data_IF_140593257804
#
_entry.id   IF_140593257804
#
_cell.length_a   1.000
_cell.length_b   1.000
_cell.length_c   1.000
_cell.angle_alpha   90.00
_cell.angle_beta   90.00
_cell.angle_gamma   90.00
#
_symmetry.space_group_name_H-M   'P 1'
#
loop_
_entity.id
_entity.type
_entity.pdbx_description
1 polymer ?
#
# COMPACT_ATOMS: atom_id res chain seq x y z
N UNK A 1 -6.04 25.80 -27.13
CA UNK A 1 -5.52 27.20 -26.21
C UNK A 1 -4.51 26.06 -25.14
N UNK A 2 -3.88 26.43 -24.15
CA UNK A 2 -2.87 25.93 -23.67
C UNK A 2 -3.02 26.90 -22.03
N UNK A 3 -3.72 26.60 -21.39
CA UNK A 3 -4.07 27.33 -20.01
C UNK A 3 -2.89 26.41 -19.32
N UNK A 4 -1.51 27.47 -18.74
CA UNK A 4 -0.76 26.87 -17.37
C UNK A 4 0.13 26.23 -18.20
N UNK A 5 0.49 26.04 -19.79
CA UNK A 5 1.28 25.03 -19.87
C UNK A 5 0.56 23.43 -20.37
N UNK A 6 -0.69 22.96 -20.11
CA UNK A 6 -0.89 21.80 -20.00
C UNK A 6 -2.57 22.46 -20.92
N UNK A 7 -3.10 21.28 -22.13
CA UNK A 7 -4.27 21.13 -22.51
C UNK A 7 -5.04 21.04 -21.81
N UNK A 8 -6.26 22.11 -22.01
CA UNK A 8 -7.71 21.92 -21.18
C UNK A 8 -8.32 20.23 -21.19
N UNK A 9 -7.79 19.85 -22.09
CA UNK A 9 -8.53 18.16 -21.88
C UNK A 9 -7.88 17.60 -20.41
N UNK A 10 -6.41 17.99 -20.58
CA UNK A 10 -5.28 16.88 -19.28
C UNK A 10 -6.27 17.19 -17.96
N UNK A 11 -6.43 18.67 -17.64
CA UNK A 11 -6.95 19.46 -16.76
C UNK A 11 -8.26 18.92 -16.46
N UNK A 12 -9.36 18.41 -17.87
CA UNK A 12 -10.37 17.65 -17.16
C UNK A 12 -10.46 16.63 -16.92
N UNK A 13 -9.38 15.52 -17.39
CA UNK A 13 -9.16 14.12 -17.12
C UNK A 13 -8.69 14.35 -15.37
N UNK A 14 -7.57 14.88 -15.08
CA UNK A 14 -7.32 14.89 -13.74
C UNK A 14 -8.38 14.83 -13.07
N UNK A 15 -9.32 16.26 -13.32
CA UNK A 15 -10.64 16.48 -12.49
C UNK A 15 -11.34 15.38 -12.32
N UNK A 16 -11.85 14.95 -13.59
CA UNK A 16 -12.62 13.57 -13.70
C UNK A 16 -12.18 12.61 -12.61
N UNK A 17 -11.00 12.10 -13.11
CA UNK A 17 -10.34 10.93 -12.42
C UNK A 17 -10.50 11.37 -10.65
N UNK A 18 -10.20 12.57 -10.06
CA UNK A 18 -10.71 12.73 -8.83
C UNK A 18 -11.63 12.49 -8.30
N UNK A 19 -12.64 12.92 -8.82
CA UNK A 19 -13.94 13.21 -8.61
C UNK A 19 -14.90 11.64 -8.70
N UNK A 20 -14.47 10.46 -9.61
CA UNK A 20 -14.42 9.14 -9.49
C UNK A 20 -14.18 8.42 -8.49
N UNK A 21 -12.85 8.80 -7.79
CA UNK A 21 -11.95 8.70 -6.73
C UNK A 21 -12.64 8.65 -5.59
N UNK A 22 -12.96 10.08 -5.27
CA UNK A 22 -13.66 10.95 -4.17
C UNK A 22 -15.28 10.03 -4.06
N UNK A 23 -15.70 9.82 -5.16
CA UNK A 23 -17.18 9.05 -4.89
C UNK A 23 -17.40 7.70 -4.48
N UNK A 24 -16.31 6.79 -5.01
CA UNK A 24 -15.65 5.42 -4.93
C UNK A 24 -15.65 5.24 -3.32
N UNK A 25 -14.53 6.41 -3.04
CA UNK A 25 -14.02 6.73 -1.25
C UNK A 25 -15.64 6.67 -0.89
N UNK A 26 -16.29 7.81 -1.15
CA UNK A 26 -17.38 8.27 0.09
C UNK A 26 -18.52 7.03 -0.08
N UNK A 27 -19.03 6.47 -1.08
CA UNK A 27 -19.43 5.08 -1.15
C UNK A 27 -19.04 3.74 -0.59
N UNK A 28 -18.39 3.45 -0.28
CA UNK A 28 -17.25 2.72 0.40
C UNK A 28 -17.98 2.59 2.11
N UNK A 29 -17.20 4.22 2.39
CA UNK A 29 -17.07 4.76 4.09
C UNK A 29 -18.60 4.82 4.32
N UNK A 30 -19.74 5.11 3.62
CA UNK A 30 -21.08 4.55 4.00
C UNK A 30 -20.77 3.51 4.31
N UNK A 31 -20.59 2.68 4.72
CA UNK A 31 -20.59 1.26 4.53
C UNK A 31 -20.05 0.40 5.79
N UNK A 32 -18.66 1.23 6.16
CA UNK A 32 -18.27 1.39 7.02
C UNK A 32 -18.40 1.44 8.59
N UNK A 33 -18.77 0.57 9.27
CA UNK A 33 -19.52 0.63 10.58
C UNK A 33 -18.86 0.51 11.68
N UNK A 34 -17.41 -0.12 11.28
CA UNK A 34 -16.79 -1.11 12.68
C UNK A 34 -15.33 -1.27 12.14
N UNK A 35 -14.07 -1.08 13.27
CA UNK A 35 -13.15 -0.85 12.99
C UNK A 35 -12.26 -2.20 12.15
N UNK A 36 -12.96 -3.62 12.40
CA UNK A 36 -13.44 -4.66 11.78
C UNK A 36 -13.26 -4.33 10.05
N UNK A 37 -14.05 -3.38 9.53
CA UNK A 37 -14.86 -3.42 8.17
C UNK A 37 -13.70 -2.29 7.92
N UNK A 38 -13.12 -1.50 8.31
CA UNK A 38 -11.96 -0.38 7.91
C UNK A 38 -10.47 -1.33 7.75
N UNK A 39 -10.38 -2.21 8.20
CA UNK A 39 -9.33 -2.81 8.68
C UNK A 39 -8.86 -3.93 7.86
N UNK A 40 -10.40 -4.87 7.91
CA UNK A 40 -10.19 -5.68 6.77
C UNK A 40 -11.57 -6.16 6.35
N UNK A 41 -12.23 -4.91 5.58
CA UNK A 41 -13.66 -5.13 5.21
C UNK A 41 -14.03 -6.21 5.09
N UNK A 42 -14.31 -6.42 6.52
CA UNK A 42 -15.62 -7.32 7.25
C UNK A 42 -15.13 -8.70 6.72
N UNK A 43 -13.97 -8.91 6.28
CA UNK A 43 -13.56 -10.06 5.43
C UNK A 43 -13.88 -11.09 4.24
N UNK A 44 -14.70 -10.26 3.72
CA UNK A 44 -15.94 -9.99 2.83
C UNK A 44 -15.11 -10.02 1.39
N UNK A 45 -13.46 -9.39 1.19
CA UNK A 45 -12.98 -9.42 -0.10
C UNK A 45 -12.72 -10.62 -0.95
N UNK A 46 -13.29 -10.19 -2.50
CA UNK A 46 -13.00 -11.46 -3.24
C UNK A 46 -11.91 -11.57 -3.33
N UNK A 47 -10.85 -12.99 -3.64
CA UNK A 47 -9.56 -13.16 -4.60
C UNK A 47 -9.33 -12.06 -5.21
N UNK A 48 -10.14 -11.85 -5.86
CA UNK A 48 -9.51 -11.26 -7.66
C UNK A 48 -9.50 -9.62 -7.49
N UNK A 49 -10.35 -9.03 -6.29
CA UNK A 49 -10.45 -8.00 -5.86
C UNK A 49 -8.90 -7.75 -4.97
N UNK A 50 -8.65 -8.28 -3.81
CA UNK A 50 -7.26 -8.73 -3.63
C UNK A 50 -6.29 -8.53 -4.26
N UNK A 51 -6.36 -9.40 -5.18
CA UNK A 51 -4.99 -9.68 -6.28
C UNK A 51 -5.10 -8.33 -6.94
N UNK A 52 -5.96 -7.55 -7.21
CA UNK A 52 -5.92 -5.80 -7.73
C UNK A 52 -4.89 -5.31 -6.80
N UNK A 53 -5.69 -5.17 -5.60
CA UNK A 53 -5.51 -4.10 -4.43
C UNK A 53 -3.49 -4.85 -4.11
N UNK A 54 -3.28 -6.05 -4.11
CA UNK A 54 -1.78 -6.26 -3.74
C UNK A 54 -0.69 -5.92 -5.09
N UNK A 55 -1.30 -6.03 -6.61
CA UNK A 55 -0.74 -5.66 -7.56
C UNK A 55 -0.53 -3.73 -7.28
N UNK A 56 -1.54 -3.21 -6.92
CA UNK A 56 -1.58 -1.69 -6.83
C UNK A 56 -0.63 -1.05 -5.96
N UNK A 57 -0.30 -2.11 -5.07
CA UNK A 57 0.59 -1.72 -3.74
C UNK A 57 2.33 -2.25 -4.42
N UNK A 58 2.16 -3.17 -5.12
CA UNK A 58 3.50 -3.42 -5.66
C UNK A 58 4.25 -2.60 -7.07
N UNK A 59 2.92 -2.57 -8.05
CA UNK A 59 2.87 -1.32 -8.61
C UNK A 59 2.64 -0.08 -8.29
N UNK A 60 3.55 0.51 -7.06
CA UNK A 60 3.41 2.18 -6.48
C UNK A 60 4.21 3.18 -7.13
N UNK A 61 3.85 4.21 -7.69
CA UNK A 61 4.78 4.87 -8.65
C UNK A 61 5.86 5.40 -7.99
N UNK A 62 6.36 5.19 -7.03
CA UNK A 62 7.61 5.76 -6.38
C UNK A 62 8.61 4.59 -6.68
N UNK A 63 8.18 3.01 -6.12
CA UNK A 63 9.14 2.16 -6.92
C UNK A 63 9.02 1.96 -8.64
N UNK A 64 8.06 2.37 -9.37
CA UNK A 64 8.40 2.62 -10.75
C UNK A 64 9.57 4.00 -11.05
N UNK A 65 9.62 4.93 -10.51
CA UNK A 65 10.34 5.87 -10.66
C UNK A 65 11.85 5.51 -10.29
N UNK A 66 12.14 4.96 -9.29
CA UNK A 66 13.28 4.72 -9.02
C UNK A 66 14.17 3.43 -9.65
N UNK A 67 13.46 2.40 -10.10
CA UNK A 67 13.43 1.62 -11.03
C UNK A 67 14.11 2.30 -12.56
N UNK A 68 13.24 3.06 -12.58
CA UNK A 68 13.67 4.18 -14.04
C UNK A 68 14.76 4.97 -13.94
N UNK A 69 15.08 5.68 -12.72
CA UNK A 69 16.28 6.18 -11.69
C UNK A 69 17.94 5.23 -12.23
N UNK A 70 17.33 4.12 -11.67
CA UNK A 70 18.46 3.07 -11.33
C UNK A 70 18.98 2.68 -12.81
N UNK A 71 18.09 2.24 -13.52
CA UNK A 71 18.07 1.43 -14.75
C UNK A 71 18.94 2.69 -15.65
N UNK A 72 18.36 4.07 -15.57
CA UNK A 72 18.83 5.25 -16.14
C UNK A 72 20.89 5.33 -15.88
N UNK A 73 21.00 5.35 -14.64
CA UNK A 73 22.18 5.22 -13.83
C UNK A 73 23.15 3.97 -14.14
N UNK A 74 22.83 3.05 -13.95
CA UNK A 74 23.69 1.70 -13.70
C UNK A 74 23.38 0.88 -14.73
N UNK A 75 22.47 1.00 -15.81
CA UNK A 75 21.92 -0.07 -17.03
C UNK A 75 21.02 -0.71 -16.61
N UNK A 76 20.91 -1.98 -17.51
CA UNK A 76 20.27 -3.25 -17.76
C UNK A 76 19.82 -3.74 -16.34
N UNK A 77 21.50 -3.67 -15.56
CA UNK A 77 21.78 -4.30 -14.20
C UNK A 77 20.95 -3.84 -13.03
N UNK A 78 20.27 -2.49 -13.46
CA UNK A 78 19.38 -1.62 -12.54
C UNK A 78 17.70 -2.49 -12.31
N UNK A 79 17.64 -2.91 -13.54
CA UNK A 79 16.70 -3.68 -13.60
C UNK A 79 16.40 -5.44 -12.78
N UNK A 80 17.05 -5.64 -12.76
CA UNK A 80 17.26 -6.69 -11.30
C UNK A 80 16.64 -6.64 -10.33
N UNK A 81 16.84 -5.37 -9.54
CA UNK A 81 16.42 -4.24 -8.14
C UNK A 81 14.60 -4.82 -8.73
N UNK A 82 13.85 -4.97 -9.01
CA UNK A 82 12.74 -5.37 -9.82
C UNK A 82 12.07 -6.72 -9.28
N UNK A 83 13.01 -7.53 -9.40
CA UNK A 83 13.34 -8.77 -9.09
C UNK A 83 13.22 -8.96 -7.88
N UNK A 84 13.47 -8.58 -7.43
CA UNK A 84 13.28 -8.73 -5.81
C UNK A 84 12.12 -9.27 -5.01
N UNK A 85 11.09 -8.74 -5.68
CA UNK A 85 9.90 -9.26 -5.17
C UNK A 85 9.38 -10.89 -5.51
N UNK A 86 10.45 -11.06 -6.52
CA UNK A 86 10.32 -12.38 -7.32
C UNK A 86 11.05 -13.74 -5.65
N UNK A 87 12.18 -12.94 -4.79
CA UNK A 87 12.29 -13.69 -3.78
C UNK A 87 11.75 -13.32 -2.33
N UNK A 88 11.10 -12.01 -2.54
CA UNK A 88 10.40 -12.10 -1.13
C UNK A 88 9.03 -12.61 -1.11
N UNK A 89 8.35 -13.42 -2.52
CA UNK A 89 7.25 -14.11 -2.44
C UNK A 89 6.93 -15.05 -2.01
N UNK A 90 7.99 -15.96 -1.83
CA UNK A 90 7.95 -17.06 -0.55
C UNK A 90 7.82 -16.55 0.94
N UNK A 91 8.18 -15.92 1.06
CA UNK A 91 8.12 -15.08 2.59
C UNK A 91 6.61 -14.14 2.82
N UNK A 92 5.75 -13.58 1.51
CA UNK A 92 4.71 -13.55 1.59
C UNK A 92 3.49 -14.20 1.61
N UNK A 93 3.60 -15.09 1.18
CA UNK A 93 2.97 -16.99 0.92
C UNK A 93 2.76 -17.25 2.35
N UNK A 94 3.96 -17.63 3.19
CA UNK A 94 4.15 -18.01 4.47
C UNK A 94 3.13 -17.06 5.77
N UNK A 95 3.84 -15.53 5.46
CA UNK A 95 3.23 -14.80 6.18
C UNK A 95 2.08 -14.42 6.21
N UNK A 96 1.27 -14.43 5.17
CA UNK A 96 -0.34 -14.29 4.85
C UNK A 96 -0.97 -15.54 5.01
N UNK A 97 -0.36 -17.04 5.25
CA UNK A 97 -1.33 -18.07 5.64
C UNK A 97 -1.18 -17.99 7.12
N UNK A 98 0.14 -17.19 7.52
CA UNK A 98 0.28 -16.95 9.28
C UNK A 98 -0.50 -16.52 9.59
N UNK A 99 -0.76 -15.13 8.67
CA UNK A 99 -1.62 -14.05 9.82
C UNK A 99 -3.24 -14.46 9.54
N UNK A 100 -3.53 -15.15 8.60
CA UNK A 100 -5.16 -15.69 8.57
C UNK A 100 -5.37 -16.78 9.77
N UNK A 101 -4.42 -17.32 10.01
CA UNK A 101 -4.41 -18.29 11.43
C UNK A 101 -4.63 -17.51 12.81
N UNK A 102 -3.52 -16.73 13.08
CA UNK A 102 -4.18 -15.74 14.11
C UNK A 102 -4.63 -14.45 14.12
N UNK A 103 -5.35 -14.36 13.31
CA UNK A 103 -6.66 -13.44 13.28
C UNK A 103 -6.73 -12.01 13.96
N UNK A 104 -5.59 -11.74 14.42
CA UNK A 104 -5.41 -10.16 14.70
C UNK A 104 -5.74 -9.53 13.65
N UNK A 105 -5.89 -8.16 13.86
CA UNK A 105 -6.44 -6.70 12.54
C UNK A 105 -4.89 -6.06 12.16
N UNK A 106 -4.08 -6.01 13.95
CA UNK A 106 -2.29 -5.39 13.30
C UNK A 106 -1.28 -6.16 13.82
N UNK A 107 -0.36 -6.09 13.39
CA UNK A 107 1.15 -6.59 13.63
C UNK A 107 1.54 -6.08 15.06
N UNK A 108 0.98 -4.50 15.97
CA UNK A 108 1.10 -4.20 17.60
C UNK A 108 0.05 -5.09 18.19
N UNK A 109 -0.56 -5.45 17.89
CA UNK A 109 -2.02 -6.25 18.53
C UNK A 109 -0.96 -7.81 18.11
N UNK A 110 0.29 -8.11 17.59
CA UNK A 110 0.63 -9.51 17.57
C UNK A 110 1.68 -9.56 18.50
N UNK A 111 2.46 -8.66 18.58
CA UNK A 111 3.64 -7.78 19.53
C UNK A 111 3.22 -7.75 21.05
N UNK A 112 1.82 -7.17 21.17
CA UNK A 112 1.12 -7.48 22.38
C UNK A 112 1.18 -8.77 22.75
N UNK A 113 0.35 -9.57 22.25
CA UNK A 113 -0.24 -10.69 22.53
C UNK A 113 0.59 -11.96 22.72
N UNK A 114 1.54 -11.94 22.26
CA UNK A 114 2.92 -12.46 22.27
C UNK A 114 3.89 -12.13 23.27
N UNK A 115 4.37 -11.10 23.19
CA UNK A 115 4.87 -10.83 24.78
C UNK A 115 4.28 -9.85 25.82
N UNK A 116 3.14 -9.62 25.99
CA UNK A 116 2.46 -9.28 27.14
C UNK A 116 2.77 -8.20 27.91
N UNK A 117 3.22 -7.41 26.25
CA UNK A 117 4.00 -6.15 27.10
C UNK A 117 3.27 -4.85 26.15
N UNK A 118 2.53 -3.75 26.76
CA UNK A 118 1.90 -2.96 26.58
C UNK A 118 2.97 -1.72 25.68
N UNK A 119 3.93 -1.81 25.90
CA UNK A 119 5.38 -0.86 25.39
C UNK A 119 5.49 -1.13 24.23
N UNK A 120 5.52 -2.74 23.86
CA UNK A 120 6.41 -2.84 22.69
C UNK A 120 5.18 -2.83 21.13
N UNK A 121 4.11 -2.81 21.59
CA UNK A 121 2.91 -2.38 20.37
C UNK A 121 3.09 -0.99 20.11
N UNK A 122 3.37 0.34 21.45
CA UNK A 122 3.19 1.78 21.27
C UNK A 122 4.38 1.86 20.48
N UNK A 123 5.86 1.06 20.88
CA UNK A 123 7.26 1.79 20.06
C UNK A 123 6.84 0.93 18.82
N UNK A 124 6.72 -0.48 18.10
CA UNK A 124 6.17 -0.20 16.51
C UNK A 124 5.27 0.55 15.77
N UNK A 125 3.93 1.39 16.59
CA UNK A 125 3.44 2.10 15.92
C UNK A 125 4.47 3.37 15.36
N UNK A 126 4.81 3.62 16.74
CA UNK A 126 5.76 4.90 17.05
C UNK A 126 6.70 5.09 15.30
N UNK A 127 7.78 3.80 15.58
CA UNK A 127 8.52 3.76 14.25
C UNK A 127 7.81 3.74 12.96
N UNK A 128 6.59 2.66 13.17
CA UNK A 128 6.16 2.85 11.65
C UNK A 128 5.61 4.24 11.04
N UNK A 129 4.99 4.88 11.97
CA UNK A 129 4.57 6.11 11.63
C UNK A 129 5.99 6.57 10.86
N UNK A 130 7.07 6.72 11.80
CA UNK A 130 8.69 7.85 11.79
C UNK A 130 8.85 6.95 9.95
N UNK A 131 8.77 5.71 10.15
CA UNK A 131 9.08 4.94 8.74
C UNK A 131 8.63 5.34 7.36
N UNK A 132 7.21 5.66 7.51
CA UNK A 132 6.28 6.01 6.82
C UNK A 132 6.76 7.33 6.36
N UNK A 133 6.91 8.65 7.28
CA UNK A 133 7.28 9.83 6.94
C UNK A 133 8.75 9.72 5.83
N UNK A 134 9.86 8.93 6.09
CA UNK A 134 11.15 9.06 5.81
C UNK A 134 10.65 7.82 4.30
N UNK A 135 10.06 6.84 4.07
CA UNK A 135 9.75 6.56 2.84
C UNK A 135 8.88 7.76 1.92
N UNK A 136 7.70 8.52 2.36
CA UNK A 136 7.46 9.88 1.85
C UNK A 136 8.24 10.96 1.47
N UNK A 137 9.74 10.61 2.25
CA UNK A 137 10.29 12.08 1.81
C UNK A 137 10.90 11.57 1.34
N UNK A 138 11.66 10.39 0.80
CA UNK A 138 12.83 10.15 0.17
C UNK A 138 12.82 9.41 -1.28
N UNK A 139 10.92 9.90 -1.47
CA UNK A 139 10.29 9.31 -2.42
C UNK A 139 10.33 10.07 -3.25
#
# INVERSE_FOLDING_TARGET
MNWVGFHWLDILVIAVYFFIITYIGRRIAEKIRTEQDFFLAGRSMNKFFQFFLNMGILSDANSAIRTASFTFHKGLGGAWLMLIGVFTGPYYWFMAGWFRRVRLVTMAELFEERFKSKLLPSIYAVVGIWLSILIMGVG
#
